data_IF_591653092331
#
_entry.id   IF_591653092331
#
_cell.length_a   1.000
_cell.length_b   1.000
_cell.length_c   1.000
_cell.angle_alpha   90.00
_cell.angle_beta   90.00
_cell.angle_gamma   90.00
#
_symmetry.space_group_name_H-M   'P 1'
#
loop_
_entity.id
_entity.type
_entity.pdbx_description
1 polymer ?
#
# COMPACT_ATOMS: atom_id res chain seq x y z
N UNK A 1 8.60 3.52 -4.30
CA UNK A 1 8.92 2.11 -5.25
C UNK A 1 8.14 2.02 -5.83
N UNK A 2 8.14 1.08 -6.95
CA UNK A 2 7.64 0.89 -8.25
C UNK A 2 8.09 -0.82 -8.64
N UNK A 3 6.98 -1.93 -8.36
CA UNK A 3 6.89 -3.24 -8.92
C UNK A 3 7.06 -3.23 -10.92
N UNK A 4 7.40 -3.87 -11.37
CA UNK A 4 7.51 -4.15 -12.84
C UNK A 4 6.96 -5.56 -12.60
N UNK A 5 6.37 -5.33 -14.00
CA UNK A 5 5.80 -6.76 -14.19
C UNK A 5 5.80 -7.08 -15.56
N UNK A 6 6.88 -7.83 -16.55
CA UNK A 6 6.31 -7.75 -18.35
C UNK A 6 5.20 -8.74 -18.19
N UNK A 7 4.38 -8.93 -17.79
CA UNK A 7 3.00 -9.25 -18.01
C UNK A 7 1.60 -9.07 -17.68
N UNK A 8 0.72 -9.01 -18.75
CA UNK A 8 -0.88 -8.63 -18.08
C UNK A 8 -0.85 -9.88 -17.71
N UNK A 9 -0.83 -10.21 -16.23
CA UNK A 9 -1.20 -11.98 -15.68
C UNK A 9 -2.63 -11.26 -15.08
N UNK A 10 -3.41 -12.40 -14.79
CA UNK A 10 -4.90 -12.70 -14.13
C UNK A 10 -4.47 -12.59 -12.90
N UNK A 11 -3.57 -13.55 -12.77
CA UNK A 11 -2.84 -13.25 -10.36
C UNK A 11 -3.07 -11.88 -10.11
N UNK A 12 -2.30 -11.43 -10.72
CA UNK A 12 -1.74 -9.77 -10.31
C UNK A 12 -2.97 -8.62 -10.62
N UNK A 13 -4.09 -9.56 -11.47
CA UNK A 13 -5.26 -8.68 -11.63
C UNK A 13 -6.64 -9.13 -10.86
N UNK A 14 -6.39 -10.01 -9.84
CA UNK A 14 -7.52 -10.09 -9.38
C UNK A 14 -8.09 -9.02 -8.36
N UNK A 15 -7.23 -7.47 -7.83
CA UNK A 15 -7.61 -6.61 -7.93
C UNK A 15 -9.43 -6.36 -8.59
N UNK A 16 -10.22 -6.23 -7.87
CA UNK A 16 -11.88 -5.51 -8.18
C UNK A 16 -11.79 -4.91 -9.41
N UNK A 17 -10.65 -3.52 -9.54
CA UNK A 17 -11.12 -2.67 -10.23
C UNK A 17 -10.26 -3.04 -11.63
N UNK A 18 -8.84 -3.80 -11.81
CA UNK A 18 -8.65 -4.15 -13.17
C UNK A 18 -9.16 -5.21 -13.70
N UNK A 19 -10.45 -6.10 -13.17
CA UNK A 19 -11.31 -6.95 -13.93
C UNK A 19 -12.21 -6.56 -14.60
N UNK A 20 -12.63 -5.46 -14.30
CA UNK A 20 -13.55 -4.37 -14.66
C UNK A 20 -13.02 -3.36 -15.66
N UNK A 21 -11.65 -3.43 -16.01
CA UNK A 21 -10.97 -2.46 -16.77
C UNK A 21 -10.54 -2.59 -18.33
N UNK A 22 -9.87 -3.73 -17.84
CA UNK A 22 -8.96 -4.78 -18.92
C UNK A 22 -9.63 -5.29 -19.61
N UNK A 23 -10.25 -5.57 -21.13
CA UNK A 23 -10.36 -6.56 -21.57
C UNK A 23 -10.14 -8.01 -21.66
N UNK A 24 -10.71 -8.75 -21.28
CA UNK A 24 -10.94 -10.43 -20.81
C UNK A 24 -9.47 -11.04 -21.84
N UNK A 25 -9.14 -10.39 -23.23
CA UNK A 25 -8.61 -11.21 -24.40
C UNK A 25 -7.12 -10.38 -23.65
N UNK A 26 -6.36 -11.34 -23.31
CA UNK A 26 -5.18 -10.97 -22.68
C UNK A 26 -4.00 -11.06 -23.61
N UNK A 27 -3.76 -10.01 -24.37
CA UNK A 27 -2.94 -10.17 -24.88
C UNK A 27 -1.15 -9.42 -24.04
N UNK A 28 -0.27 -9.82 -24.66
CA UNK A 28 0.89 -9.16 -24.49
C UNK A 28 0.96 -7.91 -23.42
N UNK A 29 1.54 -7.78 -22.50
CA UNK A 29 1.65 -6.28 -21.69
C UNK A 29 2.52 -6.22 -20.89
N UNK A 30 2.97 -4.76 -20.17
CA UNK A 30 3.48 -4.33 -19.24
C UNK A 30 2.53 -3.56 -18.16
N UNK A 31 3.38 -3.97 -16.68
CA UNK A 31 2.48 -3.57 -15.73
C UNK A 31 3.77 -2.95 -15.23
N UNK A 32 3.11 -1.62 -14.24
CA UNK A 32 3.76 -1.21 -13.12
C UNK A 32 2.85 -0.40 -11.84
N UNK A 33 3.14 -0.77 -10.46
CA UNK A 33 2.33 -0.14 -9.74
C UNK A 33 3.27 0.75 -9.18
N UNK A 34 2.90 2.13 -8.45
CA UNK A 34 3.44 2.59 -7.56
C UNK A 34 2.82 2.57 -6.21
N UNK A 35 4.47 2.66 -5.11
CA UNK A 35 3.97 2.65 -3.89
C UNK A 35 4.62 3.55 -2.99
N UNK A 36 3.93 4.00 -1.99
CA UNK A 36 4.32 5.22 -0.51
C UNK A 36 4.67 3.97 -0.01
N UNK A 37 6.03 4.17 0.18
CA UNK A 37 7.34 3.39 1.26
C UNK A 37 6.99 4.29 2.47
N UNK A 38 6.63 5.69 2.68
CA UNK A 38 6.40 6.18 4.09
C UNK A 38 5.10 6.87 4.13
N UNK A 39 4.19 6.34 4.32
CA UNK A 39 2.39 7.31 4.28
C UNK A 39 2.59 8.18 5.65
N UNK A 40 2.19 9.12 5.37
CA UNK A 40 1.61 9.99 6.97
C UNK A 40 -0.08 9.34 6.80
N UNK A 41 -0.41 9.02 5.80
CA UNK A 41 -2.04 8.52 6.43
C UNK A 41 -2.19 7.42 7.10
N UNK A 42 -2.45 7.31 8.41
CA UNK A 42 -3.14 6.61 9.70
C UNK A 42 -4.11 6.00 9.63
N UNK A 43 -5.08 4.78 9.89
CA UNK A 43 -6.13 4.13 10.46
C UNK A 43 -6.44 3.99 11.37
N UNK A 44 -7.39 2.64 11.74
CA UNK A 44 -7.59 2.62 12.90
C UNK A 44 -8.29 1.34 12.92
N UNK A 45 -7.83 0.32 13.96
CA UNK A 45 -8.73 -0.67 13.92
C UNK A 45 -9.13 -0.95 15.68
N UNK A 46 -10.73 -0.96 16.01
CA UNK A 46 -11.22 -0.43 16.91
C UNK A 46 -12.50 -1.99 16.98
N UNK A 47 -12.79 -2.56 18.40
CA UNK A 47 -13.53 -3.39 18.75
C UNK A 47 -14.88 -2.89 17.99
N UNK A 48 -16.11 -3.73 17.53
CA UNK A 48 -16.90 -3.69 16.97
C UNK A 48 -17.59 -3.76 18.38
N UNK A 49 -17.57 -4.60 19.09
CA UNK A 49 -18.26 -4.81 20.02
C UNK A 49 -17.72 -5.50 20.99
N UNK A 50 -18.53 -6.07 22.41
CA UNK A 50 -17.53 -6.72 23.69
C UNK A 50 -18.02 -8.34 23.10
N UNK A 51 -18.17 -8.77 22.16
CA UNK A 51 -18.34 -9.89 21.81
C UNK A 51 -16.44 -10.20 20.96
N UNK A 52 -16.02 -11.29 21.75
CA UNK A 52 -14.88 -11.70 21.05
C UNK A 52 -14.58 -12.31 20.25
N UNK A 53 -15.89 -12.86 19.34
CA UNK A 53 -15.91 -13.42 18.03
C UNK A 53 -16.50 -12.45 17.10
N UNK A 54 -16.90 -10.93 17.42
CA UNK A 54 -17.26 -10.19 16.40
C UNK A 54 -15.69 -9.52 15.59
N UNK A 55 -15.71 -9.72 14.30
CA UNK A 55 -15.02 -9.14 13.65
C UNK A 55 -14.41 -7.77 13.50
N UNK A 56 -13.77 -6.61 14.10
CA UNK A 56 -13.36 -5.46 14.40
C UNK A 56 -13.07 -5.03 13.62
N UNK A 57 -13.46 -3.44 13.70
CA UNK A 57 -13.38 -1.98 12.63
C UNK A 57 -12.17 -1.85 12.05
N UNK A 58 -12.31 -2.20 10.95
CA UNK A 58 -10.76 -1.54 10.61
C UNK A 58 -10.82 -0.45 9.50
N UNK A 59 -10.88 0.54 9.86
CA UNK A 59 -10.58 1.41 8.96
C UNK A 59 -9.09 1.98 8.61
N UNK A 60 -8.71 1.97 7.36
CA UNK A 60 -7.12 1.98 6.98
C UNK A 60 -6.72 3.42 6.70
N UNK A 61 -7.48 4.64 6.90
CA UNK A 61 -7.47 5.84 6.44
C UNK A 61 -6.89 6.06 5.05
N UNK A 62 -6.52 5.42 4.26
CA UNK A 62 -5.78 5.55 3.12
C UNK A 62 -5.78 6.90 2.40
N UNK A 63 -4.94 7.80 2.15
CA UNK A 63 -5.43 8.95 1.34
C UNK A 63 -5.87 10.18 2.27
N UNK A 64 -5.79 9.80 3.62
CA UNK A 64 -6.34 10.99 4.24
C UNK A 64 -5.12 11.81 4.45
N UNK A 65 -3.45 11.63 4.38
CA UNK A 65 -2.92 12.87 4.55
C UNK A 65 -2.11 13.15 2.70
N UNK A 66 -2.63 14.56 2.38
CA UNK A 66 -2.75 15.46 1.27
C UNK A 66 -1.12 14.87 0.40
N UNK A 67 -0.22 14.56 1.30
CA UNK A 67 1.26 14.47 0.83
C UNK A 67 1.17 13.19 0.58
N UNK A 68 0.60 11.90 0.59
CA UNK A 68 0.29 10.67 -0.02
C UNK A 68 0.09 10.43 -1.08
N UNK A 69 -0.75 11.52 -1.52
CA UNK A 69 -1.77 11.54 -2.76
C UNK A 69 -0.60 12.27 -3.57
N UNK A 70 0.22 13.00 -3.51
CA UNK A 70 1.16 13.87 -4.36
C UNK A 70 2.04 13.04 -4.72
N UNK A 71 2.96 12.30 -4.03
CA UNK A 71 3.94 10.91 -3.96
C UNK A 71 3.29 10.09 -5.12
N UNK A 72 2.02 9.69 -4.96
CA UNK A 72 1.58 8.71 -5.79
C UNK A 72 1.51 9.66 -7.21
N UNK A 73 0.97 10.49 -7.32
CA UNK A 73 0.45 11.31 -8.48
C UNK A 73 1.95 11.68 -9.05
N UNK A 74 3.15 11.88 -8.44
CA UNK A 74 4.00 11.97 -9.19
C UNK A 74 4.84 10.74 -9.50
N UNK A 75 4.70 9.63 -8.80
CA UNK A 75 5.09 8.58 -9.05
C UNK A 75 4.40 7.95 -10.15
N UNK A 76 3.42 8.15 -10.81
CA UNK A 76 2.71 7.65 -11.56
C UNK A 76 3.22 7.98 -12.87
N UNK A 77 3.70 9.74 -12.80
CA UNK A 77 4.22 10.49 -13.73
C UNK A 77 5.74 9.92 -13.94
N UNK A 78 6.09 9.43 -13.27
CA UNK A 78 7.56 9.09 -13.74
C UNK A 78 7.46 7.87 -14.28
N UNK A 79 6.43 6.99 -13.80
CA UNK A 79 6.14 5.44 -14.71
C UNK A 79 5.95 5.73 -15.95
N UNK A 80 5.12 6.94 -16.66
CA UNK A 80 4.61 7.31 -17.70
C UNK A 80 6.44 7.70 -18.66
N UNK A 81 7.03 8.39 -17.53
CA UNK A 81 8.49 8.85 -18.45
C UNK A 81 9.64 7.59 -18.76
N UNK A 82 9.40 6.61 -17.78
CA UNK A 82 10.29 5.70 -17.93
C UNK A 82 9.46 4.35 -18.95
N UNK A 83 7.80 4.42 -19.16
CA UNK A 83 7.60 3.30 -20.48
C UNK A 83 7.68 4.57 -21.62
N UNK A 84 7.92 5.60 -22.06
CA UNK A 84 7.89 6.48 -22.51
C UNK A 84 9.60 6.44 -23.48
N UNK A 85 10.60 5.56 -22.37
CA UNK A 85 12.21 5.55 -23.10
C UNK A 85 11.85 4.38 -24.42
N UNK A 86 12.95 4.75 -25.13
CA UNK A 86 13.18 4.31 -26.55
C UNK A 86 12.97 2.99 -26.87
N UNK A 87 13.86 2.75 -25.11
CA UNK A 87 14.29 0.70 -25.09
C UNK A 87 12.65 0.16 -24.66
N UNK A 88 11.57 0.96 -24.46
CA UNK A 88 10.18 0.22 -24.50
C UNK A 88 9.79 0.05 -26.26
N UNK A 89 9.72 1.07 -26.60
CA UNK A 89 9.34 0.94 -28.14
C UNK A 89 8.84 -0.04 -28.89
N UNK A 90 9.50 -1.30 -28.73
CA UNK A 90 8.87 -2.36 -29.40
C UNK A 90 8.11 -3.45 -28.56
N UNK A 91 7.77 -2.98 -27.15
CA UNK A 91 7.30 -3.85 -26.28
C UNK A 91 5.87 -3.04 -25.95
N UNK A 92 6.05 -1.52 -25.63
CA UNK A 92 5.10 -0.36 -25.26
C UNK A 92 3.68 -0.43 -26.37
N UNK A 93 2.77 -0.77 -26.00
CA UNK A 93 1.52 -0.58 -26.43
C UNK A 93 0.96 0.68 -25.84
N UNK A 94 0.06 0.76 -26.17
CA UNK A 94 -1.33 1.65 -25.61
C UNK A 94 -1.32 1.77 -24.08
N UNK A 95 -1.37 2.75 -23.58
CA UNK A 95 -2.11 2.83 -21.88
C UNK A 95 -2.80 2.27 -21.29
N UNK A 96 -3.03 1.34 -21.00
CA UNK A 96 -4.47 1.38 -20.90
C UNK A 96 -4.83 1.61 -19.32
N UNK A 97 -3.95 1.75 -18.16
CA UNK A 97 -4.68 2.17 -17.02
C UNK A 97 -3.39 3.30 -16.17
N UNK A 98 -3.48 4.50 -16.01
CA UNK A 98 -4.78 5.50 -16.01
C UNK A 98 -5.50 5.51 -17.28
N UNK A 99 -4.89 5.17 -18.24
CA UNK A 99 -5.48 5.95 -19.98
C UNK A 99 -5.02 7.02 -20.70
N UNK A 100 -5.18 7.10 -21.40
CA UNK A 100 -4.53 8.30 -22.79
C UNK A 100 -5.16 10.03 -22.36
N UNK A 101 -6.73 9.68 -21.36
CA UNK A 101 -7.89 11.09 -20.86
C UNK A 101 -7.15 11.39 -19.86
N UNK A 102 -6.31 10.74 -19.00
CA UNK A 102 -6.30 11.10 -17.47
C UNK A 102 -4.49 11.50 -17.46
N UNK A 103 -4.79 13.35 -17.55
CA UNK A 103 -3.54 13.65 -17.82
C UNK A 103 -3.04 14.82 -16.88
N UNK A 104 -4.23 15.84 -16.09
CA UNK A 104 -3.81 16.70 -15.44
C UNK A 104 -3.08 16.03 -14.37
N UNK A 105 -3.12 16.72 -13.52
CA UNK A 105 -2.76 16.42 -11.63
C UNK A 105 -3.72 16.13 -11.40
N UNK A 106 -4.93 16.89 -11.85
CA UNK A 106 -6.38 16.60 -10.76
C UNK A 106 -7.05 15.42 -11.47
N UNK A 107 -6.83 14.87 -12.85
CA UNK A 107 -7.50 13.92 -13.21
C UNK A 107 -6.82 12.77 -12.70
N UNK A 108 -5.38 13.01 -12.77
CA UNK A 108 -4.80 11.63 -12.05
C UNK A 108 -4.81 11.24 -10.65
N UNK A 109 -5.15 12.56 -10.41
CA UNK A 109 -5.24 12.26 -8.07
C UNK A 109 -6.98 11.71 -8.07
N UNK A 110 -7.79 12.11 -8.79
CA UNK A 110 -9.02 11.49 -9.27
C UNK A 110 -8.75 10.20 -9.46
N UNK A 111 -8.22 9.49 -10.43
CA UNK A 111 -7.95 8.52 -10.67
C UNK A 111 -7.40 7.53 -9.63
N UNK A 112 -6.85 7.96 -8.96
CA UNK A 112 -5.76 8.00 -8.15
C UNK A 112 -7.13 6.99 -6.73
N UNK A 113 -7.52 8.03 -6.51
CA UNK A 113 -8.57 8.23 -5.41
C UNK A 113 -9.72 6.88 -5.37
N UNK A 114 -10.05 6.72 -6.74
CA UNK A 114 -10.77 5.41 -7.34
C UNK A 114 -10.54 4.08 -6.95
N UNK A 115 -8.81 4.29 -7.39
CA UNK A 115 -8.37 3.19 -7.83
C UNK A 115 -7.49 2.74 -6.64
N UNK A 116 -6.75 3.14 -5.95
CA UNK A 116 -5.87 2.82 -4.87
C UNK A 116 -6.35 1.91 -4.17
N UNK A 117 -5.35 0.96 -3.76
CA UNK A 117 -5.53 -0.14 -2.82
C UNK A 117 -4.38 -0.88 -1.91
N UNK A 118 -4.54 -1.74 -1.30
CA UNK A 118 -3.50 -1.82 -0.06
C UNK A 118 -2.68 -2.70 -0.82
N UNK A 119 -1.10 -2.74 -0.72
CA UNK A 119 -0.11 -3.45 -1.07
C UNK A 119 -0.15 -4.62 -0.05
N UNK A 120 -1.11 -5.07 1.21
CA UNK A 120 -1.01 -5.70 2.01
C UNK A 120 0.04 -5.67 2.95
N UNK A 121 0.61 -4.41 3.17
CA UNK A 121 1.59 -4.37 4.26
C UNK A 121 1.05 -3.20 5.18
N UNK A 122 0.30 -3.73 6.05
CA UNK A 122 -0.50 -2.64 7.34
C UNK A 122 0.44 -3.14 8.41
N UNK A 123 0.70 -2.07 8.73
CA UNK A 123 1.81 -1.92 10.36
C UNK A 123 1.34 -1.25 11.03
N UNK A 124 1.83 -1.34 12.68
CA UNK A 124 1.46 -0.23 14.01
C UNK A 124 0.36 -0.35 14.66
N UNK A 125 -0.41 -1.02 14.10
CA UNK A 125 -1.63 -1.41 15.26
C UNK A 125 -1.32 -1.77 16.57
N UNK A 126 -0.56 -2.36 16.82
CA UNK A 126 0.28 -2.63 18.05
C UNK A 126 1.80 -1.86 18.19
N UNK A 127 2.03 -0.76 17.79
CA UNK A 127 3.40 -0.55 17.81
C UNK A 127 4.08 -0.17 19.02
N UNK A 128 5.36 -0.22 19.05
CA UNK A 128 6.33 -0.20 20.07
C UNK A 128 6.78 1.18 19.90
N UNK A 129 7.00 1.71 21.37
CA UNK A 129 7.81 2.95 21.48
C UNK A 129 8.19 3.43 22.88
N UNK A 130 9.02 4.39 22.79
CA UNK A 130 9.58 4.92 24.36
C UNK A 130 8.13 5.39 25.35
N UNK A 131 8.92 5.22 26.59
CA UNK A 131 7.69 5.44 27.45
C UNK A 131 7.01 6.97 27.61
N UNK A 132 7.40 8.00 27.06
CA UNK A 132 6.89 9.20 26.75
C UNK A 132 6.15 9.21 25.90
N UNK A 133 6.07 7.57 25.22
CA UNK A 133 4.81 7.73 23.60
C UNK A 133 3.44 6.90 24.37
N UNK A 134 2.11 7.90 24.34
CA UNK A 134 0.92 7.65 25.11
C UNK A 134 0.32 6.31 24.03
N UNK A 135 1.06 6.37 22.75
CA UNK A 135 0.19 5.84 21.70
C UNK A 135 1.14 3.92 21.68
N UNK A 136 1.98 4.26 22.50
CA UNK A 136 3.02 2.98 22.35
C UNK A 136 2.33 1.91 23.32
N UNK A 137 1.74 0.71 22.58
CA UNK A 137 1.11 -0.66 23.00
C UNK A 137 2.44 -1.31 23.47
N UNK A 138 3.31 -1.33 23.12
CA UNK A 138 4.95 -2.45 22.86
C UNK A 138 5.98 -1.69 23.62
N UNK A 139 6.62 -2.26 24.61
CA UNK A 139 8.28 -1.98 24.64
C UNK A 139 8.90 -2.11 23.60
N UNK A 140 10.52 -1.82 23.37
CA UNK A 140 11.23 -2.35 22.88
C UNK A 140 11.51 -3.80 22.85
N UNK A 141 11.04 -4.71 23.69
CA UNK A 141 11.32 -6.15 23.68
C UNK A 141 10.08 -6.22 23.26
N UNK A 142 9.25 -6.04 22.49
CA UNK A 142 7.92 -5.97 21.92
C UNK A 142 6.81 -6.90 23.10
N UNK A 143 6.97 -6.14 24.47
CA UNK A 143 6.01 -6.62 25.69
C UNK A 143 4.95 -5.93 25.49
N UNK A 144 3.72 -6.12 25.73
CA UNK A 144 2.59 -5.25 26.14
C UNK A 144 2.89 -4.76 27.59
N UNK A 145 2.47 -3.24 27.49
CA UNK A 145 2.74 -2.66 28.38
C UNK A 145 1.17 -2.24 29.37
N UNK A 146 1.36 -2.72 30.38
CA UNK A 146 0.48 -2.80 31.45
C UNK A 146 0.01 -4.64 31.88
N UNK A 147 0.51 -5.54 31.34
CA UNK A 147 0.08 -6.88 30.80
C UNK A 147 1.07 -7.71 31.03
N UNK A 148 1.62 -8.61 32.21
CA UNK A 148 2.24 -9.26 32.35
C UNK A 148 2.47 -10.67 31.36
N UNK A 149 3.67 -10.71 30.98
CA UNK A 149 3.99 -12.30 30.28
C UNK A 149 3.32 -12.25 28.15
N UNK A 150 2.78 -10.98 28.42
CA UNK A 150 2.27 -11.06 26.71
C UNK A 150 3.44 -10.15 25.75
N UNK A 151 3.62 -10.93 24.68
CA UNK A 151 3.85 -10.53 23.98
C UNK A 151 2.81 -10.47 22.58
N UNK A 152 3.20 -9.36 21.51
CA UNK A 152 3.09 -9.13 20.21
C UNK A 152 4.22 -9.20 19.32
N UNK A 153 4.90 -9.55 18.53
CA UNK A 153 6.16 -9.93 17.64
C UNK A 153 5.49 -10.24 16.03
N UNK A 154 5.50 -9.09 15.26
CA UNK A 154 4.67 -9.13 14.15
C UNK A 154 4.54 -7.57 13.32
N UNK A 155 4.02 -7.41 12.70
CA UNK A 155 4.35 -6.38 11.19
C UNK A 155 3.19 -5.35 12.36
N UNK A 156 2.34 -5.59 13.11
CA UNK A 156 1.92 -4.61 14.13
C UNK A 156 2.41 -4.09 15.22
N UNK A 157 3.52 -4.45 15.59
CA UNK A 157 4.60 -4.32 16.30
C UNK A 157 5.84 -3.00 15.82
N UNK A 158 5.74 -3.18 14.82
CA UNK A 158 6.73 -1.73 13.72
C UNK A 158 5.85 -0.37 14.29
N UNK A 159 7.14 0.77 14.31
CA UNK A 159 6.70 1.85 14.40
C UNK A 159 6.18 2.58 13.58
N UNK A 160 6.43 2.54 12.36
CA UNK A 160 6.02 2.68 10.52
C UNK A 160 6.27 1.37 10.11
N UNK A 161 5.62 2.02 8.69
CA UNK A 161 6.04 1.25 7.43
C UNK A 161 7.33 1.07 7.19
N UNK A 162 8.04 0.49 6.72
CA UNK A 162 9.53 0.22 6.61
C UNK A 162 9.16 0.66 4.79
N UNK A 163 10.90 1.29 5.18
CA UNK A 163 11.15 1.53 3.36
C UNK A 163 11.31 0.41 2.16
N UNK A 164 10.40 -0.48 2.43
CA UNK A 164 10.53 -1.64 1.73
C UNK A 164 8.77 -2.46 2.06
N UNK A 165 8.87 -3.58 0.89
CA UNK A 165 7.92 -5.00 1.90
C UNK A 165 8.31 -5.31 3.06
N UNK A 166 7.00 -5.67 4.14
CA UNK A 166 7.51 -5.66 5.16
C UNK A 166 8.09 -6.99 6.08
N UNK A 167 7.71 -8.22 4.98
CA UNK A 167 8.25 -9.50 5.42
C UNK A 167 9.34 -9.74 6.53
N UNK A 168 10.35 -8.81 5.23
CA UNK A 168 12.62 -9.09 6.27
C UNK A 168 11.80 -8.53 7.44
N UNK A 169 11.76 -7.55 7.69
CA UNK A 169 11.71 -7.00 8.70
C UNK A 169 11.08 -7.62 9.97
N UNK A 170 9.88 -8.40 9.61
CA UNK A 170 9.00 -8.76 10.45
C UNK A 170 9.73 -9.99 10.87
N UNK A 171 10.21 -11.13 10.04
CA UNK A 171 11.14 -12.03 10.57
C UNK A 171 12.68 -11.72 11.01
N UNK A 172 13.26 -10.78 10.90
CA UNK A 172 14.04 -9.74 11.46
C UNK A 172 13.79 -9.70 13.17
N UNK A 173 12.40 -9.38 13.21
CA UNK A 173 11.74 -9.09 14.86
C UNK A 173 11.28 -10.22 15.56
N UNK A 174 11.14 -11.22 14.98
CA UNK A 174 10.45 -12.47 15.22
C UNK A 174 11.70 -13.50 16.13
#
# INVERSE_FOLDING_TARGET
>A
QSHFLPALSSASLRLPYFSKVLPQDRGAGLFANVFQLRPESTGAIELASADPLAHPRIRPGYLSAPQDLVVLREGVKRLREIFRQPAFNAWRGVELAPGPTVQSDADIEAWIRATADTVYHPTSSCRMGGTADPMAVLDNQCRVRGVSGLRVVDASSLPRVTSGNTAAPVYMLA
#
